data_IF_331823928157
#
_entry.id   IF_331823928157
#
_cell.length_a   1.000
_cell.length_b   1.000
_cell.length_c   1.000
_cell.angle_alpha   90.00
_cell.angle_beta   90.00
_cell.angle_gamma   90.00
#
_symmetry.space_group_name_H-M   'P 1'
#
loop_
_entity.id
_entity.type
_entity.pdbx_description
1 polymer ?
#
# COMPACT_ATOMS: atom_id res chain seq x y z
N UNK A 1 20.52 -4.75 -2.53
CA UNK A 1 18.50 -4.60 -2.17
C UNK A 1 18.44 -5.37 -3.16
N UNK A 2 18.05 -5.03 -4.35
CA UNK A 2 17.54 -5.41 -5.49
C UNK A 2 17.14 -7.19 -5.36
N UNK A 3 18.60 -7.49 -5.60
CA UNK A 3 18.46 -8.95 -5.21
C UNK A 3 17.57 -10.36 -4.41
N UNK A 4 17.34 -9.01 -2.73
CA UNK A 4 16.61 -9.38 -1.77
C UNK A 4 15.10 -9.24 -1.92
N UNK A 5 14.80 -7.77 -3.08
CA UNK A 5 13.14 -7.77 -3.48
C UNK A 5 13.08 -8.77 -4.25
N UNK A 6 13.44 -9.20 -5.37
CA UNK A 6 12.82 -10.51 -6.01
C UNK A 6 12.59 -11.49 -5.58
N UNK A 7 13.14 -11.45 -4.24
CA UNK A 7 12.92 -13.06 -3.22
C UNK A 7 11.89 -13.07 -2.65
N UNK A 8 11.10 -11.52 -2.53
CA UNK A 8 10.23 -11.33 -1.88
C UNK A 8 8.99 -11.20 -2.58
N UNK A 9 8.64 -11.22 -4.03
CA UNK A 9 7.74 -10.55 -4.28
C UNK A 9 6.83 -11.85 -4.60
N UNK A 10 5.49 -11.85 -4.52
CA UNK A 10 4.49 -13.18 -4.37
C UNK A 10 4.64 -13.66 -3.26
N UNK A 11 5.00 -12.92 -1.75
CA UNK A 11 4.78 -13.71 -0.90
C UNK A 11 4.43 -12.54 0.09
N UNK A 12 3.52 -13.04 1.28
CA UNK A 12 2.99 -13.33 2.45
C UNK A 12 3.31 -11.90 3.02
N UNK A 13 4.10 -12.76 4.00
CA UNK A 13 5.35 -11.82 4.93
C UNK A 13 4.53 -12.28 5.97
N UNK A 14 5.26 -10.87 7.10
CA UNK A 14 4.41 -11.47 8.29
C UNK A 14 3.90 -9.61 9.21
N UNK A 15 3.36 -9.87 10.71
CA UNK A 15 3.04 -9.04 10.55
C UNK A 15 1.40 -8.97 10.90
N UNK A 16 0.91 -7.64 10.12
CA UNK A 16 -0.47 -7.38 10.10
C UNK A 16 -0.83 -8.39 8.50
N UNK A 17 0.09 -8.99 8.20
CA UNK A 17 -0.23 -9.08 6.49
C UNK A 17 -1.33 -10.91 6.88
N UNK A 18 -2.03 -10.93 5.99
CA UNK A 18 -2.95 -12.26 5.99
C UNK A 18 -3.44 -12.25 4.68
N UNK A 19 -3.67 -13.28 4.32
CA UNK A 19 -5.09 -13.76 3.14
C UNK A 19 -6.33 -14.39 4.23
N UNK A 20 -7.37 -13.80 3.73
CA UNK A 20 -8.68 -14.15 4.45
C UNK A 20 -9.82 -14.52 3.31
N UNK A 21 -10.60 -15.43 3.64
CA UNK A 21 -11.83 -15.42 3.26
C UNK A 21 -13.02 -15.72 3.74
N UNK A 22 -13.84 -15.11 2.65
CA UNK A 22 -15.01 -14.49 3.36
C UNK A 22 -15.96 -14.82 2.42
N UNK A 23 -17.28 -14.66 3.03
CA UNK A 23 -18.51 -14.68 1.82
C UNK A 23 -19.48 -13.87 2.55
N UNK A 24 -20.07 -13.63 1.20
CA UNK A 24 -21.34 -12.34 0.97
C UNK A 24 -22.73 -13.22 1.35
N UNK A 25 -23.60 -12.23 1.23
CA UNK A 25 -24.85 -12.58 1.42
C UNK A 25 -25.66 -13.19 0.32
N UNK A 26 -24.42 -13.06 -0.88
CA UNK A 26 -25.39 -14.04 -2.13
C UNK A 26 -24.99 -15.28 -2.50
N UNK A 27 -24.01 -15.22 -1.50
CA UNK A 27 -23.33 -16.93 -1.65
C UNK A 27 -21.91 -16.75 -2.36
N UNK A 28 -21.23 -15.60 -2.71
CA UNK A 28 -20.07 -15.67 -3.51
C UNK A 28 -18.53 -15.34 -2.24
N UNK A 29 -18.07 -15.61 -2.83
CA UNK A 29 -16.23 -15.89 -1.58
C UNK A 29 -15.48 -15.34 -2.23
N UNK A 30 -15.27 -14.43 -1.26
CA UNK A 30 -13.92 -13.13 -1.72
C UNK A 30 -13.06 -13.41 -0.36
N UNK A 31 -11.61 -13.44 -1.11
CA UNK A 31 -10.60 -13.61 -1.05
C UNK A 31 -9.93 -12.38 -0.82
N UNK A 32 -9.39 -11.60 0.62
CA UNK A 32 -8.64 -10.41 1.11
C UNK A 32 -7.60 -10.96 1.19
N UNK A 33 -6.50 -10.21 0.58
CA UNK A 33 -5.25 -10.06 0.37
C UNK A 33 -4.64 -8.98 1.13
N UNK A 34 -4.18 -8.74 2.17
CA UNK A 34 -3.51 -8.09 2.73
C UNK A 34 -1.80 -8.18 2.76
N UNK A 35 -1.30 -7.68 2.31
CA UNK A 35 0.18 -7.42 2.01
C UNK A 35 0.59 -6.51 1.32
N UNK A 36 2.41 -6.18 1.16
CA UNK A 36 3.23 -4.50 0.90
C UNK A 36 4.16 -4.96 0.06
N UNK A 37 4.85 -3.77 0.21
CA UNK A 37 6.03 -3.80 -0.69
C UNK A 37 7.25 -4.70 0.33
N UNK A 38 6.94 -5.42 1.14
CA UNK A 38 7.67 -6.06 2.09
C UNK A 38 8.93 -5.34 2.29
N UNK A 39 10.02 -5.78 2.85
CA UNK A 39 10.89 -5.69 3.61
C UNK A 39 11.73 -3.89 2.38
N UNK A 40 11.65 -3.92 1.61
CA UNK A 40 11.71 -3.14 0.57
C UNK A 40 11.20 -1.56 0.51
N UNK A 41 10.00 -1.43 1.11
CA UNK A 41 9.42 0.02 1.45
C UNK A 41 9.84 0.10 2.57
N UNK A 42 10.21 -0.97 3.85
CA UNK A 42 10.41 -0.67 5.17
C UNK A 42 11.62 0.09 4.66
N UNK A 43 12.47 -0.19 4.14
CA UNK A 43 13.91 0.31 4.10
C UNK A 43 14.14 1.98 3.37
N UNK A 44 13.00 1.76 2.31
CA UNK A 44 13.12 3.01 1.69
C UNK A 44 12.70 4.20 2.73
N UNK A 45 11.32 3.75 3.66
CA UNK A 45 11.08 4.63 4.32
C UNK A 45 11.95 4.94 5.43
N UNK A 46 12.69 3.99 5.87
CA UNK A 46 13.92 4.44 7.00
C UNK A 46 14.58 5.16 6.65
N UNK A 47 15.27 4.88 5.60
CA UNK A 47 16.47 5.88 4.91
C UNK A 47 15.92 7.45 4.62
N UNK A 48 15.01 8.05 4.07
CA UNK A 48 14.48 9.21 3.80
C UNK A 48 14.38 9.74 5.24
N UNK A 49 13.58 9.06 5.78
CA UNK A 49 12.97 9.42 7.41
C UNK A 49 14.55 9.90 7.63
N UNK A 50 15.61 9.20 8.27
CA UNK A 50 16.84 9.66 8.66
C UNK A 50 17.13 10.93 7.62
N UNK A 51 17.31 11.10 6.40
CA UNK A 51 17.37 11.97 5.56
C UNK A 51 16.66 13.19 5.48
N UNK A 52 15.53 13.43 6.14
CA UNK A 52 14.59 14.45 5.95
C UNK A 52 15.12 14.97 7.35
N UNK A 53 15.27 14.08 8.45
CA UNK A 53 15.61 14.43 10.18
C UNK A 53 17.21 15.29 9.74
N UNK A 54 17.84 15.00 9.06
CA UNK A 54 18.73 15.80 8.99
C UNK A 54 18.99 16.96 7.89
N UNK A 55 18.20 17.20 6.96
CA UNK A 55 17.35 17.92 6.07
C UNK A 55 17.00 19.12 7.05
N UNK A 56 16.06 18.86 8.23
CA UNK A 56 15.51 19.50 8.71
C UNK A 56 15.96 20.63 10.11
N UNK A 57 17.17 19.87 10.80
CA UNK A 57 18.05 20.37 11.54
C UNK A 57 18.96 21.09 11.05
N UNK A 58 19.52 20.91 9.64
CA UNK A 58 19.88 21.88 8.93
C UNK A 58 19.29 23.30 8.38
N UNK A 59 18.37 22.93 7.77
CA UNK A 59 17.27 24.29 7.62
C UNK A 59 16.51 24.98 8.97
N UNK A 60 17.07 24.85 9.87
CA UNK A 60 16.27 25.23 11.41
C UNK A 60 14.91 24.85 11.28
N UNK A 61 14.27 23.60 10.75
CA UNK A 61 12.77 23.73 10.77
C UNK A 61 12.34 23.83 12.18
N UNK A 62 10.81 24.32 11.97
CA UNK A 62 9.86 24.72 13.50
C UNK A 62 9.08 23.73 13.80
N UNK A 63 9.59 22.16 12.94
CA UNK A 63 8.68 20.88 13.17
C UNK A 63 9.67 20.43 14.12
N UNK A 64 9.12 20.46 15.26
CA UNK A 64 9.59 19.44 16.42
C UNK A 64 10.05 18.01 16.38
N UNK A 65 11.42 17.71 17.02
CA UNK A 65 11.70 16.29 16.55
C UNK A 65 10.76 15.57 17.40
N UNK A 66 10.48 15.54 18.66
CA UNK A 66 9.06 15.02 19.65
C UNK A 66 7.72 14.39 18.38
N UNK A 67 7.70 15.60 17.34
CA UNK A 67 6.06 14.96 16.45
C UNK A 67 6.61 14.03 15.67
N UNK A 68 7.68 13.50 15.40
CA UNK A 68 8.04 12.25 14.56
C UNK A 68 7.61 12.91 13.17
N UNK A 69 7.84 13.95 12.32
CA UNK A 69 7.07 14.55 11.39
C UNK A 69 8.09 15.24 10.58
N UNK A 70 9.45 14.36 10.29
CA UNK A 70 10.36 14.69 8.97
C UNK A 70 9.76 14.82 7.70
N UNK A 71 10.03 16.05 6.96
CA UNK A 71 9.70 16.36 5.69
C UNK A 71 10.97 16.97 5.01
N UNK A 72 10.96 16.23 3.31
CA UNK A 72 11.62 16.50 2.46
C UNK A 72 11.46 17.59 2.05
N UNK A 73 12.13 18.87 1.84
CA UNK A 73 11.63 20.27 1.19
C UNK A 73 11.56 19.81 -0.24
N UNK A 74 10.39 20.37 -0.88
CA UNK A 74 9.95 20.26 -2.61
C UNK A 74 11.28 21.34 -3.64
N UNK A 75 11.13 20.02 -4.79
CA UNK A 75 12.16 20.80 -5.74
C UNK A 75 13.72 20.45 -5.09
N UNK A 76 14.30 19.48 -4.36
CA UNK A 76 15.00 19.17 -3.62
C UNK A 76 15.29 17.50 -4.43
N UNK A 77 17.17 17.44 -4.32
CA UNK A 77 17.32 15.95 -5.42
C UNK A 77 16.82 14.92 -4.27
N UNK A 78 16.64 15.21 -2.94
CA UNK A 78 16.32 14.12 -1.81
C UNK A 78 14.65 13.77 -1.97
N UNK A 79 13.76 15.15 -2.16
CA UNK A 79 12.77 14.68 -2.73
C UNK A 79 12.45 13.93 -4.02
N UNK A 80 13.05 13.95 -4.97
CA UNK A 80 12.91 13.55 -5.92
C UNK A 80 13.04 12.40 -6.21
N UNK A 81 14.37 12.03 -5.19
CA UNK A 81 15.07 10.46 -5.26
C UNK A 81 13.33 9.69 -4.32
N UNK A 82 13.12 10.35 -3.21
CA UNK A 82 12.30 9.56 -2.16
C UNK A 82 11.14 9.62 -3.16
N UNK A 83 10.79 10.18 -4.27
CA UNK A 83 9.46 9.97 -4.69
C UNK A 83 9.88 9.21 -5.56
N UNK A 84 10.52 8.96 -6.27
CA UNK A 84 10.59 8.10 -7.31
C UNK A 84 11.07 6.34 -6.57
N UNK A 85 11.03 6.68 -5.67
CA UNK A 85 11.55 4.99 -4.94
C UNK A 85 10.41 4.58 -4.35
N UNK A 86 9.37 5.47 -3.84
CA UNK A 86 8.47 5.34 -2.69
C UNK A 86 6.99 4.72 -4.20
N UNK A 87 6.73 5.36 -5.56
CA UNK A 87 6.20 4.67 -6.22
C UNK A 87 6.77 3.72 -6.85
N UNK A 88 7.94 3.03 -6.84
CA UNK A 88 8.70 2.07 -6.96
C UNK A 88 8.00 0.68 -5.79
N UNK A 89 8.12 1.35 -5.22
CA UNK A 89 7.55 0.73 -3.44
C UNK A 89 5.92 -0.07 -3.40
N UNK A 90 5.37 1.24 -4.20
CA UNK A 90 3.78 1.02 -4.49
C UNK A 90 3.52 0.25 -5.55
N UNK A 91 4.33 -0.16 -6.66
CA UNK A 91 4.47 -0.74 -7.80
C UNK A 91 4.97 -2.19 -7.29
N UNK A 92 5.51 -2.18 -6.61
CA UNK A 92 5.51 -3.34 -5.85
C UNK A 92 4.98 -4.20 -5.07
N UNK A 93 4.37 -3.34 -4.25
CA UNK A 93 3.10 -4.14 -3.43
C UNK A 93 2.12 -4.53 -4.08
N UNK A 94 1.51 -3.64 -5.14
CA UNK A 94 0.47 -3.93 -6.24
C UNK A 94 0.94 -5.47 -7.00
N UNK A 95 2.14 -5.42 -7.95
CA UNK A 95 2.36 -6.53 -8.02
C UNK A 95 2.68 -7.93 -6.99
N UNK A 96 3.28 -7.49 -5.81
CA UNK A 96 2.84 -9.18 -4.95
C UNK A 96 1.87 -9.07 -4.79
N UNK A 97 0.67 -8.39 -4.40
CA UNK A 97 -0.36 -8.61 -4.29
C UNK A 97 -1.22 -9.66 -5.61
N UNK A 98 -0.90 -9.02 -6.68
CA UNK A 98 -1.47 -9.61 -7.87
C UNK A 98 -0.58 -11.30 -8.35
N UNK A 99 -0.02 -11.60 -7.80
CA UNK A 99 1.37 -12.86 -7.62
C UNK A 99 0.87 -13.47 -6.56
N UNK A 100 0.75 -13.29 -5.44
CA UNK A 100 -0.29 -13.79 -4.50
C UNK A 100 -1.51 -14.47 -5.03
N UNK A 101 -2.44 -13.74 -5.45
CA UNK A 101 -3.55 -14.06 -5.85
C UNK A 101 -3.83 -14.60 -7.25
N UNK A 102 -2.91 -14.61 -8.29
CA UNK A 102 -2.79 -15.72 -9.30
C UNK A 102 -2.03 -17.35 -8.98
N UNK A 103 -1.79 -17.20 -7.54
CA UNK A 103 -1.21 -18.48 -6.89
C UNK A 103 -2.07 -19.32 -6.52
N UNK A 104 -3.49 -17.80 -5.67
CA UNK A 104 -4.63 -19.12 -5.38
C UNK A 104 -5.47 -19.53 -6.11
N UNK A 105 -5.46 -18.49 -7.16
CA UNK A 105 -6.53 -18.73 -8.29
C UNK A 105 -6.27 -20.42 -9.05
N UNK A 106 -4.96 -20.15 -9.35
CA UNK A 106 -4.66 -21.61 -9.33
C UNK A 106 -4.69 -22.96 -8.68
N UNK A 107 -4.67 -22.64 -7.12
CA UNK A 107 -4.93 -23.51 -6.44
C UNK A 107 -6.81 -24.19 -6.43
N UNK A 108 -7.14 -22.86 -6.31
CA UNK A 108 -8.83 -22.96 -6.58
C UNK A 108 -9.47 -23.49 -7.80
N UNK A 109 -9.26 -22.95 -8.89
CA UNK A 109 -9.33 -23.75 -10.30
C UNK A 109 -9.23 -25.41 -10.24
N UNK A 110 -7.83 -25.59 -9.09
CA UNK A 110 -7.63 -27.20 -9.46
C UNK A 110 -8.81 -27.93 -8.32
N UNK A 111 -8.83 -27.41 -7.47
CA UNK A 111 -9.91 -27.88 -6.53
C UNK A 111 -11.31 -27.99 -6.48
N UNK A 112 -11.85 -26.72 -7.38
CA UNK A 112 -13.16 -26.60 -7.84
C UNK A 112 -13.15 -26.13 -9.32
N UNK A 113 -13.27 -27.55 -10.10
CA UNK A 113 -13.54 -27.26 -11.64
C UNK A 113 -14.80 -26.84 -12.03
N UNK A 114 -14.85 -25.80 -12.77
CA UNK A 114 -15.55 -24.65 -13.54
C UNK A 114 -15.76 -23.33 -12.39
N UNK A 115 -14.73 -23.16 -11.61
CA UNK A 115 -15.40 -22.12 -10.91
C UNK A 115 -15.40 -20.68 -11.84
N UNK A 116 -15.87 -20.12 -11.26
CA UNK A 116 -16.00 -18.62 -11.81
C UNK A 116 -14.75 -17.19 -11.30
N UNK A 117 -14.33 -16.62 -12.00
CA UNK A 117 -13.06 -15.96 -11.02
C UNK A 117 -13.90 -14.41 -11.63
N UNK A 118 -13.78 -13.76 -10.65
CA UNK A 118 -14.24 -11.96 -11.00
C UNK A 118 -12.74 -11.58 -10.74
N UNK A 119 -12.85 -10.55 -11.56
CA UNK A 119 -11.26 -9.57 -11.88
C UNK A 119 -11.13 -8.69 -10.00
N UNK A 120 -9.76 -8.82 -10.16
CA UNK A 120 -9.30 -8.37 -8.53
C UNK A 120 -9.10 -7.09 -8.67
N UNK A 121 -9.62 -6.62 -7.44
CA UNK A 121 -9.57 -5.29 -7.01
C UNK A 121 -8.23 -5.23 -5.90
N UNK A 122 -7.30 -4.31 -6.30
CA UNK A 122 -6.01 -4.00 -6.32
C UNK A 122 -5.57 -2.60 -6.03
N UNK A 123 -5.82 -2.36 -4.69
CA UNK A 123 -5.78 -1.06 -4.28
C UNK A 123 -4.63 -0.80 -3.07
N UNK A 124 -4.13 0.29 -2.89
CA UNK A 124 -2.99 0.80 -2.27
C UNK A 124 -3.65 1.77 -0.43
N UNK A 125 -3.33 1.27 0.29
CA UNK A 125 -3.76 2.14 1.73
C UNK A 125 -2.68 2.90 2.06
N UNK A 126 -1.36 2.70 1.62
CA UNK A 126 -0.09 3.65 1.72
C UNK A 126 0.35 4.07 1.00
N UNK A 127 0.50 5.34 0.86
CA UNK A 127 1.04 6.17 -0.46
C UNK A 127 1.51 7.44 -0.06
N UNK A 128 1.55 8.19 -1.06
CA UNK A 128 1.29 9.36 -1.14
C UNK A 128 0.93 9.85 -2.69
N UNK A 129 0.12 11.24 -2.78
CA UNK A 129 -0.10 11.41 -4.47
C UNK A 129 -0.53 12.89 -4.19
N UNK A 130 -0.36 13.51 -5.58
CA UNK A 130 -0.77 15.07 -5.54
C UNK A 130 -2.18 15.33 -5.48
N UNK A 131 -2.66 16.19 -4.99
CA UNK A 131 -3.97 16.10 -4.89
C UNK A 131 -4.32 17.52 -4.60
N UNK A 132 -5.38 18.09 -5.48
CA UNK A 132 -6.02 19.61 -4.93
C UNK A 132 -7.03 19.54 -3.65
N UNK A 133 -6.62 20.31 -2.78
CA UNK A 133 -7.56 20.68 -1.42
C UNK A 133 -7.44 22.19 -1.33
N UNK A 134 -8.58 22.58 -0.70
CA UNK A 134 -9.12 24.44 -0.33
C UNK A 134 -8.29 24.98 -1.35
N UNK A 135 -8.39 24.55 -3.15
CA UNK A 135 -7.82 25.05 -4.17
C UNK A 135 -6.12 25.46 -4.07
N UNK A 136 -5.39 24.69 -3.13
CA UNK A 136 -4.11 24.43 -3.05
C UNK A 136 -3.45 23.05 -3.92
N UNK A 137 -2.64 23.00 -4.44
CA UNK A 137 -2.20 21.36 -4.31
C UNK A 137 -1.50 21.17 -3.58
N UNK A 138 -1.66 19.83 -2.96
CA UNK A 138 -0.76 19.44 -1.73
C UNK A 138 -0.41 17.90 -2.18
N UNK A 139 0.70 17.45 -1.23
CA UNK A 139 1.00 15.82 -1.41
C UNK A 139 0.29 15.43 -0.36
N UNK A 140 -0.71 14.74 -0.56
CA UNK A 140 -1.59 13.55 0.86
C UNK A 140 -1.09 12.49 0.87
N UNK A 141 -0.16 12.79 2.18
CA UNK A 141 0.06 10.99 2.66
C UNK A 141 -1.32 10.64 3.11
N UNK A 142 -1.15 8.97 2.91
CA UNK A 142 -2.07 7.88 3.56
C UNK A 142 -1.38 6.56 4.12
N UNK A 143 -1.80 6.64 5.39
CA UNK A 143 -1.23 5.36 6.07
C UNK A 143 -2.62 4.53 6.74
N UNK A 144 -2.65 3.41 6.30
CA UNK A 144 -4.18 2.50 6.67
C UNK A 144 -5.17 3.24 5.86
N UNK A 145 -5.35 4.06 4.68
CA UNK A 145 -6.66 4.73 4.12
C UNK A 145 -6.62 4.39 2.44
N UNK A 146 -7.35 4.07 1.75
CA UNK A 146 -7.72 4.40 0.69
C UNK A 146 -8.04 5.63 -0.35
N UNK A 147 -7.63 6.28 -1.35
CA UNK A 147 -8.69 7.07 -1.49
C UNK A 147 -9.84 6.87 -2.09
N UNK A 148 -10.87 7.77 -1.69
CA UNK A 148 -11.95 7.69 -1.68
C UNK A 148 -13.21 8.98 -2.57
N UNK A 149 -11.83 8.91 -3.71
CA UNK A 149 -12.80 9.89 -4.96
C UNK A 149 -14.27 9.12 -5.60
N UNK A 150 -14.91 10.58 -6.03
CA UNK A 150 -16.03 9.71 -6.69
C UNK A 150 -15.80 9.11 -8.08
N UNK A 151 -15.96 7.63 -8.10
CA UNK A 151 -16.06 6.86 -9.23
C UNK A 151 -14.66 6.05 -8.76
N UNK A 152 -14.16 6.01 -7.85
CA UNK A 152 -12.92 5.11 -7.33
C UNK A 152 -13.76 3.84 -6.57
N UNK A 153 -12.96 3.08 -6.36
CA UNK A 153 -13.40 1.71 -5.65
C UNK A 153 -12.31 1.67 -4.34
N UNK A 154 -13.24 1.42 -3.42
CA UNK A 154 -12.75 1.54 -1.97
C UNK A 154 -12.91 0.30 -1.62
N UNK A 155 -11.97 -0.19 -0.36
CA UNK A 155 -12.28 -1.20 0.35
C UNK A 155 -12.25 -0.63 1.64
N UNK A 156 -13.59 -0.98 2.38
CA UNK A 156 -13.10 -0.79 4.22
C UNK A 156 -13.29 -2.05 4.97
N UNK A 157 -12.51 -2.33 4.91
CA UNK A 157 -12.18 -4.09 5.81
C UNK A 157 -12.61 -3.98 7.20
N UNK A 158 -13.41 -5.01 7.39
CA UNK A 158 -13.74 -5.44 8.59
C UNK A 158 -12.88 -6.23 9.39
N UNK A 159 -13.42 -6.38 10.89
CA UNK A 159 -12.29 -7.28 11.92
C UNK A 159 -13.16 -8.53 12.08
N UNK A 160 -12.51 -9.50 12.89
CA UNK A 160 -12.98 -10.44 12.81
C UNK A 160 -14.54 -10.99 13.27
N UNK A 161 -15.77 -11.25 12.60
CA UNK A 161 -17.03 -11.10 13.15
C UNK A 161 -17.03 -10.20 12.85
N UNK A 162 -17.34 -9.21 12.09
CA UNK A 162 -17.96 -8.28 11.62
C UNK A 162 -17.51 -8.33 9.86
N UNK A 163 -18.65 -7.04 8.76
CA UNK A 163 -18.47 -7.40 7.74
C UNK A 163 -17.36 -6.70 7.02
N UNK A 164 -16.86 -6.60 5.99
CA UNK A 164 -15.95 -5.52 5.17
C UNK A 164 -17.32 -5.37 3.90
N UNK A 165 -16.53 -3.78 3.40
CA UNK A 165 -17.19 -3.63 2.48
C UNK A 165 -16.63 -3.16 1.38
N UNK A 166 -17.10 -3.35 0.00
CA UNK A 166 -16.62 -2.29 -1.18
C UNK A 166 -17.33 -1.41 -1.29
N UNK A 167 -16.80 -0.41 -1.52
CA UNK A 167 -17.96 1.17 -1.99
C UNK A 167 -17.11 2.11 -3.17
N UNK A 168 -17.76 2.69 -4.02
CA UNK A 168 -17.65 3.05 -4.93
C UNK A 168 -17.93 4.86 -4.63
#
# INVERSE_FOLDING_TARGET
QYVSATKQVGTLGGGNHFIELQSDDEGWLWIMIHSGSRNLGKQVCDYYSRVAMILNERYFSSVKPELNLPFLPLKTKEFNEYWSEMQYCIDFGLCNRKLIMQRIEEVISDAIPNVEIEPMINIAHNYAAWETHFDEACIVHRKGATSAKMGEIGIIPGSQGTSSYIVE
#
